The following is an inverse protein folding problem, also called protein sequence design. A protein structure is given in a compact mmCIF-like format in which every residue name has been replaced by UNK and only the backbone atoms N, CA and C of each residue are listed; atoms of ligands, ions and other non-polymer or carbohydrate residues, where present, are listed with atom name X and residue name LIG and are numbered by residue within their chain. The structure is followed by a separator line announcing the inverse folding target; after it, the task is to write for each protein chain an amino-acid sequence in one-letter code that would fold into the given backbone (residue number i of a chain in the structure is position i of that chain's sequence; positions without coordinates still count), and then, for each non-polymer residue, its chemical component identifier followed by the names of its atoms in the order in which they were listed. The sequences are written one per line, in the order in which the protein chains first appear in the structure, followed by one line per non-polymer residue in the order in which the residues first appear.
data_IF_822194997454
#
_entry.id   IF_822194997454
#
_cell.length_a   1.000
_cell.length_b   1.000
_cell.length_c   1.000
_cell.angle_alpha   90.00
_cell.angle_beta   90.00
_cell.angle_gamma   90.00
#
_symmetry.space_group_name_H-M   'P 1'
#
loop_
_entity.id
_entity.type
_entity.pdbx_description
1 polymer ?
#
# COMPACT_ATOMS: atom_id res chain seq x y z
N UNK A 1 -9.05 12.88 16.49
CA UNK A 1 -7.52 12.17 16.29
C UNK A 1 -7.58 11.07 15.31
N UNK A 2 -6.69 10.18 14.67
CA UNK A 2 -6.52 9.04 14.38
C UNK A 2 -6.38 8.19 15.32
N UNK A 3 -6.85 6.85 15.84
CA UNK A 3 -6.34 5.74 16.74
C UNK A 3 -4.94 5.20 16.33
N UNK A 4 -4.22 5.33 16.90
CA UNK A 4 -2.47 4.30 16.86
C UNK A 4 -3.17 2.98 16.20
N UNK A 5 -2.05 2.31 15.62
CA UNK A 5 -2.44 0.76 15.40
C UNK A 5 -1.47 -0.07 15.87
N UNK A 6 -0.42 1.03 16.45
CA UNK A 6 0.47 -0.38 16.96
C UNK A 6 1.29 1.06 17.87
N UNK A 7 1.88 0.08 19.05
CA UNK A 7 2.72 0.89 20.12
C UNK A 7 3.83 -0.18 20.30
N UNK A 8 5.26 0.69 20.49
CA UNK A 8 6.44 -0.16 20.67
C UNK A 8 7.58 0.80 20.93
N UNK A 9 8.41 0.29 20.59
CA UNK A 9 10.14 1.81 20.29
C UNK A 9 10.63 1.07 19.63
N UNK A 10 11.33 2.31 18.45
CA UNK A 10 12.81 1.71 18.12
C UNK A 10 13.88 1.72 18.84
N UNK A 11 14.65 0.38 18.25
CA UNK A 11 16.07 -0.26 18.99
C UNK A 11 16.89 0.27 17.97
N UNK A 12 18.11 0.69 18.02
CA UNK A 12 19.44 1.05 17.50
C UNK A 12 20.26 0.97 18.67
N UNK A 13 21.46 -0.30 18.81
CA UNK A 13 22.53 -0.27 19.68
C UNK A 13 21.96 0.03 21.34
N UNK A 14 22.39 0.76 21.58
CA UNK A 14 21.79 1.21 23.37
C UNK A 14 20.69 2.46 23.12
N UNK A 15 20.24 2.78 22.12
CA UNK A 15 19.10 3.24 22.27
C UNK A 15 18.07 2.92 22.10
N UNK A 16 16.74 3.06 23.18
CA UNK A 16 15.22 2.66 22.70
C UNK A 16 14.34 4.00 22.67
N UNK A 17 13.61 3.82 21.78
CA UNK A 17 13.01 5.37 21.45
C UNK A 17 11.22 4.36 21.30
N UNK A 18 10.67 5.01 22.56
CA UNK A 18 9.08 4.69 22.62
C UNK A 18 8.54 5.25 21.69
N UNK A 19 7.48 4.54 20.65
CA UNK A 19 6.85 5.28 19.67
C UNK A 19 5.36 4.57 19.39
N UNK A 20 4.48 5.39 18.59
CA UNK A 20 3.24 4.91 18.23
C UNK A 20 3.03 5.12 16.76
N UNK A 21 2.48 4.12 15.60
CA UNK A 21 2.62 4.39 14.71
C UNK A 21 0.90 4.29 13.95
N UNK A 22 1.00 5.34 13.36
CA UNK A 22 -0.57 5.82 12.85
C UNK A 22 -0.49 5.48 11.16
N UNK A 23 -1.64 4.89 10.53
CA UNK A 23 -1.96 4.88 9.01
C UNK A 23 -1.94 6.52 8.46
N UNK A 24 -0.56 6.54 7.38
CA UNK A 24 -0.80 8.07 6.70
C UNK A 24 -1.24 7.67 5.50
N UNK A 25 -1.95 7.05 5.27
CA UNK A 25 -3.32 6.81 4.42
C UNK A 25 -4.46 6.50 4.84
N UNK A 26 -5.81 6.81 4.28
CA UNK A 26 -6.78 6.53 4.19
C UNK A 26 -6.99 5.89 2.74
N UNK A 27 -8.20 5.09 3.08
CA UNK A 27 -9.18 4.63 1.29
C UNK A 27 -10.16 5.60 1.63
N UNK A 28 -10.34 6.25 0.96
CA UNK A 28 -11.74 7.01 0.31
C UNK A 28 -12.57 6.74 -0.22
N UNK A 29 -12.72 5.58 -0.82
CA UNK A 29 -13.74 4.94 -1.65
C UNK A 29 -14.98 4.74 -1.18
N UNK A 30 -16.06 4.95 -1.86
CA UNK A 30 -17.17 4.71 -1.09
C UNK A 30 -17.80 3.48 -1.31
N UNK A 31 -17.73 3.06 0.71
CA UNK A 31 -17.87 1.74 0.92
C UNK A 31 -19.50 1.07 0.65
N UNK A 32 -19.75 0.13 -0.71
CA UNK A 32 -21.15 -0.47 -0.84
C UNK A 32 -21.36 -1.53 0.34
N UNK A 33 -22.71 -1.83 0.79
CA UNK A 33 -23.22 -2.80 1.53
C UNK A 33 -24.04 -3.82 0.52
N UNK A 34 -23.54 -5.05 0.69
CA UNK A 34 -24.31 -6.28 -0.62
C UNK A 34 -26.03 -5.91 0.04
N UNK A 35 -26.34 -5.91 -0.55
CA UNK A 35 -27.87 -5.91 0.04
C UNK A 35 -28.99 -7.11 -0.91
N UNK A 36 -29.87 -7.50 -0.84
CA UNK A 36 -30.84 -8.15 -2.16
C UNK A 36 -31.83 -7.05 -3.03
N UNK A 37 -31.47 -7.27 -3.99
CA UNK A 37 -32.09 -6.46 -4.76
C UNK A 37 -33.85 -6.00 -4.21
N UNK A 38 -34.62 -7.02 -4.63
CA UNK A 38 -35.64 -6.77 -4.47
C UNK A 38 -36.60 -6.21 -2.93
N UNK A 39 -35.68 -6.20 -1.77
CA UNK A 39 -36.33 -5.65 -0.40
C UNK A 39 -35.51 -5.05 0.17
N UNK A 40 -34.23 -4.70 -0.20
CA UNK A 40 -32.63 -3.49 0.15
C UNK A 40 -32.48 -4.28 1.52
N UNK A 41 -33.07 -5.98 1.53
CA UNK A 41 -32.32 -6.25 2.76
C UNK A 41 -30.78 -6.70 2.77
N UNK A 42 -30.19 -6.44 3.78
CA UNK A 42 -28.15 -6.43 4.32
C UNK A 42 -28.29 -8.01 3.98
N UNK A 43 -27.43 -8.43 3.19
CA UNK A 43 -26.60 -9.92 2.74
C UNK A 43 -26.02 -10.43 4.08
N UNK A 44 -26.56 -11.74 4.82
CA UNK A 44 -25.28 -11.97 5.91
C UNK A 44 -24.91 -13.21 5.19
N UNK A 45 -23.84 -13.40 6.12
CA UNK A 45 -23.18 -14.80 5.00
C UNK A 45 -23.02 -16.37 6.34
N UNK A 46 -22.85 -17.29 6.14
CA UNK A 46 -23.05 -18.09 6.92
C UNK A 46 -21.44 -18.88 6.46
N UNK A 47 -20.80 -19.84 7.54
CA UNK A 47 -19.68 -19.99 6.73
C UNK A 47 -20.24 -22.08 7.24
N UNK A 48 -20.40 -22.49 5.63
CA UNK A 48 -20.22 -23.75 6.30
C UNK A 48 -19.17 -24.74 5.48
N UNK A 49 -18.85 -26.11 6.23
CA UNK A 49 -17.92 -26.91 5.93
C UNK A 49 -18.65 -27.16 4.11
N UNK A 50 -17.38 -27.69 3.43
CA UNK A 50 -17.95 -27.80 1.76
C UNK A 50 -18.41 -29.93 1.98
N UNK A 51 -17.49 -30.41 2.95
CA UNK A 51 -17.78 -31.88 2.65
C UNK A 51 -19.51 -31.85 3.05
N UNK A 52 -19.64 -31.55 4.12
CA UNK A 52 -20.81 -32.00 4.96
C UNK A 52 -22.50 -30.60 4.49
N UNK A 53 -22.12 -29.71 4.55
CA UNK A 53 -22.27 -28.56 4.89
C UNK A 53 -23.11 -27.86 5.76
N UNK A 54 -22.49 -28.08 6.88
CA UNK A 54 -22.95 -28.05 8.02
C UNK A 54 -22.49 -26.50 8.30
N UNK A 55 -23.02 -25.64 9.37
CA UNK A 55 -22.87 -24.12 9.34
C UNK A 55 -22.07 -24.23 10.75
N UNK A 56 -20.38 -24.06 10.19
CA UNK A 56 -19.16 -24.08 11.25
C UNK A 56 -19.35 -22.85 11.94
N UNK A 57 -19.04 -23.08 13.47
CA UNK A 57 -18.66 -21.70 14.45
C UNK A 57 -17.35 -21.25 14.35
N UNK A 58 -18.00 -20.48 14.28
CA UNK A 58 -15.77 -19.27 14.29
C UNK A 58 -15.07 -20.29 14.92
N UNK A 59 -15.36 -20.42 16.18
CA UNK A 59 -14.24 -21.43 17.07
C UNK A 59 -13.81 -22.85 16.56
N UNK A 60 -14.60 -23.24 16.13
CA UNK A 60 -14.11 -24.32 15.24
C UNK A 60 -13.18 -24.37 13.91
N UNK A 61 -13.35 -22.82 13.67
CA UNK A 61 -12.42 -22.67 12.29
C UNK A 61 -10.64 -22.38 12.77
N UNK A 62 -10.22 -23.97 12.37
CA UNK A 62 -9.09 -23.67 12.15
C UNK A 62 -7.83 -22.92 10.59
N UNK A 63 -6.97 -23.02 10.78
CA UNK A 63 -6.17 -22.65 9.13
C UNK A 63 -5.90 -23.74 8.76
N UNK A 64 -6.07 -23.95 7.46
CA UNK A 64 -5.81 -25.28 6.66
C UNK A 64 -4.47 -24.51 5.64
N UNK A 65 -3.44 -25.40 5.61
CA UNK A 65 -2.17 -25.09 4.36
C UNK A 65 -2.44 -26.74 3.57
N UNK A 66 -2.44 -26.25 2.10
CA UNK A 66 -2.79 -27.52 1.26
C UNK A 66 -1.49 -27.18 0.82
N UNK A 67 -0.85 -29.21 0.62
CA UNK A 67 0.72 -28.98 0.18
C UNK A 67 0.29 -29.42 -1.23
N UNK A 68 1.66 -29.84 -1.78
CA UNK A 68 1.70 -29.94 -3.14
C UNK A 68 0.88 -31.15 -4.01
N UNK A 69 1.14 -32.32 -2.89
CA UNK A 69 -0.05 -33.57 -3.18
C UNK A 69 -1.25 -33.13 -2.22
N UNK A 70 -2.03 -32.37 -2.64
CA UNK A 70 -3.37 -32.14 -2.62
C UNK A 70 -3.97 -32.40 -0.61
N UNK A 71 -2.67 -32.92 0.15
CA UNK A 71 -2.84 -32.99 1.57
C UNK A 71 -2.90 -31.52 2.20
N UNK A 72 -4.05 -31.53 3.04
CA UNK A 72 -4.59 -29.98 4.06
C UNK A 72 -3.80 -30.47 5.50
N UNK A 73 -2.83 -29.64 5.77
CA UNK A 73 -2.15 -30.08 7.00
C UNK A 73 -3.22 -28.28 7.85
N UNK A 74 -3.73 -29.27 9.30
CA UNK A 74 -4.25 -28.37 9.62
C UNK A 74 -3.38 -27.50 11.07
N UNK A 75 -3.50 -26.40 11.05
CA UNK A 75 -2.33 -25.79 11.90
C UNK A 75 -3.50 -25.16 13.20
N UNK A 76 -3.25 -25.28 14.31
CA UNK A 76 -3.55 -24.91 15.70
C UNK A 76 -2.63 -23.62 15.79
N UNK A 77 -3.63 -22.65 17.13
CA UNK A 77 -2.86 -21.63 17.44
C UNK A 77 -1.95 -21.79 17.94
N UNK A 78 -1.43 -22.56 18.92
CA UNK A 78 0.21 -23.56 19.58
C UNK A 78 0.87 -23.56 18.55
N UNK A 79 1.04 -24.16 17.19
CA UNK A 79 1.56 -24.01 15.91
C UNK A 79 2.51 -22.38 15.77
N UNK A 80 1.54 -21.50 15.71
CA UNK A 80 1.53 -20.21 15.89
C UNK A 80 2.24 -19.51 16.68
N UNK A 81 2.04 -20.13 18.24
CA UNK A 81 2.64 -19.37 19.66
C UNK A 81 3.88 -19.82 19.42
N UNK A 82 4.27 -21.36 18.96
CA UNK A 82 5.73 -21.69 18.85
C UNK A 82 6.46 -21.04 17.59
N UNK A 83 6.43 -20.21 16.49
CA UNK A 83 6.69 -19.61 15.59
C UNK A 83 8.10 -18.56 16.40
N UNK A 84 9.56 -18.50 16.26
CA UNK A 84 10.50 -17.72 16.63
C UNK A 84 9.70 -16.42 16.11
N UNK A 85 8.68 -16.07 16.22
CA UNK A 85 8.30 -14.19 16.11
C UNK A 85 8.65 -13.63 17.12
N UNK A 86 9.31 -12.41 16.59
CA UNK A 86 9.98 -11.41 17.58
C UNK A 86 8.72 -10.88 18.31
N UNK A 87 8.55 -11.49 19.47
CA UNK A 87 7.28 -10.90 20.25
C UNK A 87 7.37 -9.75 20.83
N UNK A 88 8.85 -9.13 20.75
CA UNK A 88 9.03 -7.72 21.00
C UNK A 88 8.40 -6.78 19.95
N UNK A 89 7.76 -6.06 20.74
CA UNK A 89 7.13 -4.69 20.07
C UNK A 89 8.38 -3.56 20.01
N UNK A 90 8.88 -3.87 18.58
CA UNK A 90 10.37 -3.27 18.40
C UNK A 90 10.21 -3.09 17.02
N UNK A 91 10.77 -2.01 16.71
CA UNK A 91 11.23 -1.46 15.81
C UNK A 91 12.82 -1.78 15.23
N UNK A 92 13.41 -2.93 15.09
CA UNK A 92 15.01 -2.98 15.03
C UNK A 92 15.10 -2.39 13.50
N UNK A 93 16.55 -1.83 14.35
CA UNK A 93 17.46 -1.20 12.73
C UNK A 93 17.89 -1.90 12.74
N UNK A 94 18.44 -2.64 11.49
CA UNK A 94 19.50 -3.66 10.66
C UNK A 94 20.47 -2.69 10.41
N UNK A 95 20.03 -1.99 9.27
CA UNK A 95 21.35 -0.51 8.98
C UNK A 95 20.50 0.76 8.73
N UNK A 96 21.46 1.49 8.01
CA UNK A 96 21.31 3.15 7.74
C UNK A 96 22.01 2.94 5.78
N UNK A 97 21.08 3.24 5.28
CA UNK A 97 20.64 3.42 3.64
C UNK A 97 21.24 4.58 3.40
N UNK A 98 21.70 5.34 1.98
CA UNK A 98 20.82 6.04 0.77
C UNK A 98 19.58 6.24 0.28
N UNK A 99 18.81 6.92 0.75
CA UNK A 99 17.19 6.88 0.30
C UNK A 99 17.33 6.63 -1.46
N UNK A 100 17.85 6.93 -2.13
CA UNK A 100 18.25 6.76 -3.68
C UNK A 100 18.62 4.81 -3.53
N UNK A 101 19.17 4.60 -2.94
CA UNK A 101 19.49 3.06 -3.07
C UNK A 101 18.20 2.12 -3.27
N UNK A 102 17.12 2.72 -2.73
CA UNK A 102 15.80 1.90 -2.34
C UNK A 102 14.85 2.06 -3.44
N UNK A 103 14.59 1.34 -4.01
CA UNK A 103 13.67 1.59 -5.20
C UNK A 103 12.29 1.30 -4.91
N UNK A 104 11.80 2.21 -5.53
CA UNK A 104 10.04 2.58 -4.81
C UNK A 104 9.25 1.36 -4.99
N UNK A 105 9.60 0.60 -6.09
CA UNK A 105 8.77 -0.90 -6.09
C UNK A 105 8.82 -2.18 -4.90
N UNK A 106 9.62 -1.54 -3.61
CA UNK A 106 9.67 -2.18 -2.36
C UNK A 106 8.73 -1.27 -1.68
N UNK A 107 8.14 -0.51 -1.71
CA UNK A 107 7.17 0.31 -0.53
C UNK A 107 5.49 -0.10 -1.07
N UNK A 108 5.34 -0.39 0.57
CA UNK A 108 3.74 -0.83 0.42
C UNK A 108 3.20 -0.11 0.85
N UNK A 109 3.33 -0.40 2.69
CA UNK A 109 1.92 0.87 3.63
C UNK A 109 3.14 2.09 4.22
N UNK A 110 2.56 3.11 4.63
CA UNK A 110 3.15 4.01 5.08
C UNK A 110 2.57 4.38 5.81
N UNK A 111 3.23 5.06 7.62
CA UNK A 111 3.01 4.96 8.68
C UNK A 111 3.74 5.87 9.14
N UNK A 112 3.02 7.01 9.66
CA UNK A 112 3.63 7.94 11.00
C UNK A 112 4.30 7.41 12.17
N UNK A 113 5.31 7.97 12.41
CA UNK A 113 5.79 7.85 13.90
C UNK A 113 5.79 9.08 14.80
N UNK A 114 5.36 8.50 15.60
CA UNK A 114 4.79 9.50 17.18
C UNK A 114 5.41 9.19 17.85
N UNK A 115 6.75 10.01 18.51
CA UNK A 115 7.11 9.71 20.02
C UNK A 115 6.30 9.48 21.19
N UNK A 116 6.63 8.70 21.85
CA UNK A 116 5.40 8.24 23.17
C UNK A 116 6.38 8.61 24.43
N UNK A 117 5.77 9.63 25.34
CA UNK A 117 6.43 10.16 26.36
C UNK A 117 7.81 10.58 26.77
N UNK A 118 8.67 9.77 27.35
CA UNK A 118 10.12 9.99 27.66
C UNK A 118 10.72 9.63 26.07
N UNK A 119 10.22 9.48 24.96
CA UNK A 119 10.68 8.96 23.62
C UNK A 119 11.14 10.49 22.67
N UNK A 120 10.77 11.63 23.11
CA UNK A 120 10.21 12.74 22.38
C UNK A 120 11.66 13.17 22.00
N UNK A 121 12.59 13.14 22.87
CA UNK A 121 14.53 13.69 22.94
C UNK A 121 14.93 12.83 21.88
N UNK A 122 15.05 11.20 22.41
CA UNK A 122 15.77 10.59 21.37
C UNK A 122 15.24 10.21 19.65
N UNK A 123 13.58 11.07 20.04
CA UNK A 123 13.70 10.56 18.54
C UNK A 123 13.70 11.98 17.81
N UNK A 124 13.74 13.19 17.73
CA UNK A 124 14.27 13.92 17.52
C UNK A 124 15.61 14.26 17.00
N UNK A 125 16.87 13.62 18.17
CA UNK A 125 18.38 12.92 17.76
C UNK A 125 17.98 11.95 16.44
N UNK A 126 17.20 10.82 16.53
CA UNK A 126 17.33 10.08 15.23
C UNK A 126 17.12 11.10 14.23
N UNK A 127 15.85 11.78 14.13
CA UNK A 127 15.25 12.27 12.84
C UNK A 127 16.38 13.39 12.25
N UNK A 128 16.87 14.35 13.19
CA UNK A 128 17.77 15.21 12.97
C UNK A 128 19.32 14.59 12.60
N UNK A 129 19.81 13.56 12.99
CA UNK A 129 20.82 12.24 12.62
C UNK A 129 20.11 12.27 11.18
N UNK A 130 19.37 11.53 10.74
CA UNK A 130 18.71 10.86 9.28
C UNK A 130 18.86 12.12 8.49
N UNK A 131 18.29 13.39 8.94
CA UNK A 131 18.46 14.23 7.77
C UNK A 131 20.17 14.80 7.78
N UNK A 132 20.45 14.93 8.44
CA UNK A 132 22.08 15.64 8.50
C UNK A 132 23.05 14.45 7.86
N UNK A 133 22.85 13.40 7.92
CA UNK A 133 23.37 12.09 7.05
C UNK A 133 22.81 11.61 5.70
N UNK A 134 21.65 12.28 5.51
CA UNK A 134 20.86 12.03 4.05
C UNK A 134 20.48 10.30 4.37
N UNK A 135 20.58 9.60 5.28
CA UNK A 135 20.35 8.38 5.48
C UNK A 135 18.77 8.17 5.98
N UNK A 136 18.73 6.45 5.42
CA UNK A 136 17.26 6.30 5.97
C UNK A 136 17.90 4.95 6.88
N UNK A 137 16.65 4.41 7.86
CA UNK A 137 16.94 3.94 8.32
C UNK A 137 16.20 2.23 7.71
N UNK A 138 16.54 1.15 7.79
CA UNK A 138 16.21 -0.02 7.29
C UNK A 138 15.65 -0.54 8.68
N UNK A 139 15.04 -1.67 8.45
CA UNK A 139 14.40 -1.50 10.01
C UNK A 139 13.45 -3.20 9.59
N UNK A 140 13.13 -3.82 10.88
CA UNK A 140 12.45 -4.82 11.11
C UNK A 140 11.50 -5.20 12.00
N UNK A 141 10.24 -4.90 12.00
CA UNK A 141 9.15 -4.73 12.84
C UNK A 141 8.26 -5.74 12.88
N UNK A 142 7.60 -6.35 13.51
CA UNK A 142 6.61 -7.35 13.73
C UNK A 142 4.91 -6.55 14.15
N UNK A 143 4.46 -6.32 12.48
CA UNK A 143 3.25 -5.86 13.14
C UNK A 143 2.18 -7.22 13.00
N UNK A 144 0.95 -6.97 13.79
CA UNK A 144 -0.28 -8.28 13.44
C UNK A 144 0.07 -9.34 13.46
N UNK A 145 1.32 -9.44 14.04
CA UNK A 145 2.15 -10.98 13.93
C UNK A 145 2.74 -11.43 12.80
N UNK A 146 3.26 -10.64 11.94
CA UNK A 146 4.02 -10.62 11.02
C UNK A 146 5.28 -10.08 10.75
N UNK A 147 6.38 -10.69 11.08
CA UNK A 147 7.16 -9.78 10.21
C UNK A 147 7.45 -8.98 8.95
N UNK A 148 8.13 -7.45 9.10
CA UNK A 148 7.84 -6.71 7.90
C UNK A 148 9.03 -6.03 7.85
N UNK A 149 9.79 -6.09 6.40
CA UNK A 149 11.00 -5.26 6.53
C UNK A 149 10.76 -3.89 6.47
N UNK A 150 10.87 -2.76 6.59
CA UNK A 150 10.27 -1.33 6.63
C UNK A 150 11.50 -0.44 6.63
N UNK A 151 11.48 0.74 5.74
CA UNK A 151 12.21 1.98 5.91
C UNK A 151 11.74 2.91 6.63
N UNK A 152 12.50 3.42 7.47
CA UNK A 152 12.06 5.22 8.72
C UNK A 152 13.09 5.81 7.80
N UNK A 153 12.24 6.70 7.44
CA UNK A 153 12.79 8.06 6.78
C UNK A 153 12.32 9.67 7.61
N UNK A 154 13.45 10.76 7.59
CA UNK A 154 12.81 11.66 7.95
C UNK A 154 12.28 12.39 6.67
N UNK A 155 11.08 13.12 7.19
CA UNK A 155 9.96 13.91 6.29
C UNK A 155 9.38 15.39 6.91
N UNK A 156 9.11 16.58 6.85
CA UNK A 156 8.46 17.23 7.08
C UNK A 156 8.13 17.31 8.77
N UNK A 157 10.02 16.89 9.35
CA UNK A 157 10.14 17.27 10.60
C UNK A 157 9.27 16.03 11.35
N UNK A 158 8.99 15.27 10.74
CA UNK A 158 7.91 13.74 11.24
C UNK A 158 9.38 12.69 10.95
N UNK A 159 9.07 11.48 11.70
CA UNK A 159 9.88 10.19 10.68
C UNK A 159 8.53 9.70 10.26
N UNK A 160 8.71 8.80 9.06
CA UNK A 160 7.58 7.99 8.61
C UNK A 160 8.45 6.78 8.49
N UNK A 161 7.48 5.65 8.56
CA UNK A 161 7.94 4.06 8.17
C UNK A 161 7.06 3.77 7.15
N UNK A 162 7.90 3.23 6.22
CA UNK A 162 7.53 2.13 4.77
C UNK A 162 7.57 1.06 5.05
N UNK A 163 6.50 0.63 5.13
CA UNK A 163 6.47 -1.18 5.00
C UNK A 163 6.97 -1.51 3.68
N UNK A 164 8.26 -2.52 3.57
CA UNK A 164 8.33 -2.98 2.13
C UNK A 164 8.00 -4.30 1.89
N UNK A 165 8.04 -4.89 0.54
CA UNK A 165 8.10 -6.08 0.12
C UNK A 165 9.11 -6.65 0.50
N UNK A 166 9.36 -8.07 0.94
CA UNK A 166 10.45 -8.90 0.83
C UNK A 166 10.90 -9.15 -0.89
N UNK A 167 12.76 -9.38 -0.71
CA UNK A 167 13.02 -9.40 -2.42
C UNK A 167 12.40 -10.21 -3.13
N UNK A 168 12.01 -11.60 -2.52
CA UNK A 168 11.25 -13.04 -3.33
C UNK A 168 9.90 -12.37 -3.36
N UNK A 169 9.28 -11.59 -2.72
CA UNK A 169 7.89 -10.84 -3.67
C UNK A 169 7.89 -10.10 -4.78
N UNK A 170 8.70 -9.77 -5.37
CA UNK A 170 9.30 -9.00 -6.53
C UNK A 170 9.18 -10.03 -7.48
N UNK A 171 8.36 -9.73 -8.50
CA UNK A 171 8.68 -10.41 -9.83
C UNK A 171 9.87 -9.69 -10.63
N UNK A 172 10.34 -10.52 -11.39
CA UNK A 172 11.19 -9.98 -12.55
C UNK A 172 10.70 -9.22 -13.68
N UNK A 173 10.52 -8.20 -14.03
CA UNK A 173 10.26 -7.29 -14.98
C UNK A 173 10.76 -7.53 -16.35
N UNK A 174 11.62 -8.47 -16.71
CA UNK A 174 11.95 -8.23 -18.06
C UNK A 174 11.11 -9.20 -19.32
N UNK A 175 10.04 -9.87 -18.55
CA UNK A 175 8.76 -10.43 -19.37
C UNK A 175 8.14 -8.91 -20.29
N UNK A 176 8.67 -8.17 -19.59
CA UNK A 176 7.75 -6.70 -20.13
C UNK A 176 8.39 -5.77 -20.95
N UNK A 177 10.08 -6.32 -21.21
CA UNK A 177 10.70 -5.13 -22.09
C UNK A 177 10.92 -5.52 -23.31
N UNK A 178 10.60 -4.21 -23.71
CA UNK A 178 10.19 -4.52 -25.45
C UNK A 178 11.34 -5.19 -26.22
N UNK A 179 11.00 -6.09 -27.45
CA UNK A 179 12.24 -6.74 -28.35
C UNK A 179 13.15 -5.84 -28.75
N UNK A 180 14.54 -6.34 -28.60
CA UNK A 180 15.74 -5.15 -28.72
C UNK A 180 15.46 -4.80 -30.32
N UNK A 181 14.74 -5.34 -31.37
CA UNK A 181 14.85 -5.30 -32.62
C UNK A 181 14.34 -3.82 -33.24
N UNK A 182 13.40 -3.06 -31.61
CA UNK A 182 12.95 -2.11 -31.50
C UNK A 182 13.79 -0.62 -31.79
N UNK A 183 14.37 -0.41 -32.89
CA UNK A 183 14.79 1.02 -33.47
C UNK A 183 13.70 1.98 -33.07
N UNK A 184 14.49 3.27 -32.64
CA UNK A 184 13.68 4.62 -32.53
C UNK A 184 15.00 5.64 -33.01
N UNK A 185 14.94 6.50 -33.87
CA UNK A 185 15.50 7.10 -34.53
C UNK A 185 15.52 8.64 -33.91
N UNK A 186 17.10 9.58 -33.58
CA UNK A 186 17.07 10.79 -32.29
C UNK A 186 16.44 11.72 -33.39
N UNK A 187 15.54 11.64 -34.62
CA UNK A 187 14.60 13.01 -34.54
C UNK A 187 13.36 12.46 -33.88
N UNK A 188 12.45 11.24 -33.66
CA UNK A 188 12.04 10.78 -32.92
C UNK A 188 11.95 11.00 -31.26
N UNK A 189 13.15 10.55 -31.32
CA UNK A 189 13.33 11.44 -29.24
C UNK A 189 13.18 12.60 -29.29
N UNK A 190 13.77 13.07 -30.38
CA UNK A 190 13.57 14.97 -29.51
C UNK A 190 12.70 15.45 -30.16
N UNK A 191 11.78 15.01 -30.51
CA UNK A 191 10.01 15.65 -30.74
C UNK A 191 9.21 14.75 -29.69
N UNK A 192 9.97 13.79 -28.97
CA UNK A 192 9.13 13.40 -27.95
C UNK A 192 9.86 14.13 -26.66
N UNK A 193 10.66 14.26 -26.87
CA UNK A 193 11.15 15.41 -25.71
C UNK A 193 10.69 16.66 -25.78
N UNK A 194 10.68 17.01 -27.08
CA UNK A 194 9.87 18.46 -27.05
C UNK A 194 8.39 18.67 -26.36
N UNK A 195 7.95 17.50 -26.42
CA UNK A 195 6.80 17.07 -25.96
C UNK A 195 6.56 17.08 -24.39
N UNK A 196 7.32 16.06 -23.85
CA UNK A 196 7.79 16.10 -22.35
C UNK A 196 8.02 17.26 -21.53
N UNK A 197 9.16 18.65 -22.55
CA UNK A 197 8.90 19.92 -21.74
C UNK A 197 8.06 20.74 -22.19
N UNK A 198 7.27 20.49 -22.73
CA UNK A 198 5.79 21.49 -22.91
C UNK A 198 5.01 21.08 -22.11
N UNK A 199 5.41 19.54 -21.24
CA UNK A 199 4.32 19.33 -20.39
C UNK A 199 5.00 19.12 -18.93
N UNK A 200 6.06 19.56 -18.95
CA UNK A 200 6.66 19.64 -17.64
C UNK A 200 6.40 20.81 -16.54
N UNK A 201 6.15 20.40 -15.46
CA UNK A 201 5.59 21.39 -14.64
C UNK A 201 5.74 20.66 -12.70
N UNK A 202 5.43 21.58 -11.68
CA UNK A 202 6.32 21.05 -10.73
C UNK A 202 4.64 20.20 -10.16
N UNK A 203 4.83 19.32 -9.68
CA UNK A 203 4.00 18.26 -9.32
C UNK A 203 3.09 18.90 -8.02
N UNK A 204 1.70 19.53 -8.26
CA UNK A 204 0.71 19.68 -7.04
C UNK A 204 -0.24 18.87 -6.87
N UNK A 205 -0.25 17.83 -6.35
CA UNK A 205 -1.21 17.15 -6.22
C UNK A 205 -2.83 17.14 -5.15
N UNK A 206 -3.00 18.48 -4.92
CA UNK A 206 -4.50 19.35 -4.33
C UNK A 206 -4.89 19.69 -6.32
N UNK A 207 -4.20 19.57 -6.89
CA UNK A 207 -4.60 19.82 -8.37
C UNK A 207 -5.80 18.73 -9.27
N UNK A 208 -5.15 17.15 -8.37
CA UNK A 208 -5.32 15.81 -8.76
C UNK A 208 -7.25 15.43 -8.13
N UNK A 209 -7.86 15.33 -8.42
CA UNK A 209 -9.45 14.94 -7.79
C UNK A 209 -9.19 13.37 -8.37
N UNK A 210 -10.47 12.90 -7.69
CA UNK A 210 -11.21 11.81 -8.26
C UNK A 210 -12.62 11.73 -8.76
N UNK A 211 -12.28 12.00 -9.78
CA UNK A 211 -13.57 12.09 -10.55
C UNK A 211 -14.62 11.37 -11.00
N UNK A 212 -14.21 10.09 -10.56
CA UNK A 212 -15.38 8.91 -10.50
C UNK A 212 -15.80 9.12 -8.85
N UNK A 213 -15.13 9.19 -8.16
CA UNK A 213 -15.71 9.15 -6.63
C UNK A 213 -16.67 10.37 -6.56
N UNK A 214 -16.37 11.41 -7.40
CA UNK A 214 -17.42 12.68 -7.53
C UNK A 214 -18.47 12.01 -8.34
N UNK A 215 -18.32 11.46 -9.54
CA UNK A 215 -19.50 11.52 -10.01
C UNK A 215 -20.33 10.25 -9.34
N UNK A 216 -19.94 8.95 -8.38
CA UNK A 216 -20.25 7.93 -7.59
C UNK A 216 -21.41 8.75 -6.66
N UNK A 217 -20.72 9.72 -6.15
CA UNK A 217 -21.43 10.85 -4.89
C UNK A 217 -22.56 11.28 -5.28
N UNK A 218 -22.20 11.65 -6.48
CA UNK A 218 -23.61 12.32 -7.35
C UNK A 218 -24.96 11.45 -7.62
N UNK A 219 -23.90 10.39 -8.23
CA UNK A 219 -25.45 9.06 -8.64
C UNK A 219 -26.23 8.53 -6.88
N UNK A 220 -25.41 8.30 -5.90
CA UNK A 220 -26.19 8.05 -4.68
C UNK A 220 -26.96 9.19 -4.01
N UNK A 221 -26.57 10.79 -4.15
CA UNK A 221 -27.36 11.28 -3.88
C UNK A 221 -28.87 11.50 -4.67
N UNK A 222 -28.27 11.59 -5.88
CA UNK A 222 -29.66 11.60 -6.90
C UNK A 222 -30.71 10.53 -6.73
N UNK A 223 -30.17 9.01 -6.26
CA UNK A 223 -31.27 8.37 -6.12
C UNK A 223 -31.36 8.43 -4.69
N UNK A 224 -30.39 9.00 -3.83
CA UNK A 224 -31.06 9.11 -2.48
C UNK A 224 -32.58 10.19 -2.62
N UNK A 225 -32.61 11.52 -3.03
CA UNK A 225 -33.28 12.88 -3.69
C UNK A 225 -34.35 11.82 -4.28
N UNK A 226 -34.71 10.69 -5.18
CA UNK A 226 -35.48 10.17 -5.92
C UNK A 226 -35.62 11.47 -7.40
N UNK A 227 -34.56 12.09 -7.35
CA UNK A 227 -34.37 13.15 -8.61
C UNK A 227 -33.74 12.27 -9.92
N UNK A 228 -34.17 11.52 -11.04
CA UNK A 228 -33.18 11.41 -12.25
C UNK A 228 -32.27 11.90 -12.77
N UNK A 229 -31.19 10.86 -12.42
CA UNK A 229 -29.73 11.50 -13.17
C UNK A 229 -29.93 12.05 -14.37
N UNK A 230 -29.40 13.49 -14.60
CA UNK A 230 -28.74 14.22 -15.55
C UNK A 230 -28.20 13.12 -16.53
N UNK A 231 -28.48 12.67 -17.92
CA UNK A 231 -27.86 12.28 -18.74
C UNK A 231 -26.56 12.68 -18.62
N UNK A 232 -25.21 11.75 -18.70
CA UNK A 232 -24.08 12.23 -18.49
C UNK A 232 -23.05 12.79 -19.28
N UNK A 233 -22.65 14.11 -19.72
CA UNK A 233 -22.24 14.55 -20.90
C UNK A 233 -21.18 13.55 -20.60
N UNK A 234 -21.42 13.29 -22.48
CA UNK A 234 -20.47 12.52 -23.00
C UNK A 234 -18.83 12.48 -22.28
N UNK A 235 -18.25 10.99 -21.78
CA UNK A 235 -17.15 10.53 -21.31
C UNK A 235 -16.10 11.66 -22.38
N UNK A 236 -15.10 11.94 -21.75
CA UNK A 236 -14.30 13.29 -22.24
C UNK A 236 -13.37 12.44 -22.88
N UNK A 237 -13.65 11.73 -24.17
CA UNK A 237 -12.44 10.96 -25.17
C UNK A 237 -11.16 11.85 -24.84
N UNK A 238 -10.51 11.13 -24.25
CA UNK A 238 -8.71 11.53 -24.91
C UNK A 238 -8.79 11.07 -25.85
N UNK A 239 -8.46 11.88 -27.15
CA UNK A 239 -8.15 11.38 -28.34
C UNK A 239 -6.69 11.00 -28.46
N UNK A 240 -6.93 9.42 -28.98
CA UNK A 240 -5.72 9.11 -28.53
C UNK A 240 -4.63 9.65 -30.19
N UNK A 241 -3.40 10.35 -30.15
CA UNK A 241 -2.89 10.40 -30.96
C UNK A 241 -2.27 9.03 -31.89
N UNK A 242 -2.89 8.74 -32.72
CA UNK A 242 -2.68 7.40 -33.19
C UNK A 242 -1.55 8.23 -34.29
N UNK A 243 -0.02 7.73 -33.93
CA UNK A 243 0.97 7.68 -34.46
C UNK A 243 0.98 7.00 -35.99
N UNK A 244 1.17 7.73 -37.56
CA UNK A 244 1.01 7.03 -38.21
C UNK A 244 1.57 6.16 -38.80
N UNK A 245 0.91 4.87 -38.58
CA UNK A 245 1.60 3.43 -38.71
C UNK A 245 2.33 3.94 -40.45
N UNK A 246 3.70 4.20 -40.43
CA UNK A 246 3.87 3.50 -41.99
C UNK A 246 3.73 2.38 -42.58
N UNK A 247 2.55 1.94 -43.35
CA UNK A 247 2.77 1.02 -44.21
C UNK A 247 3.56 1.51 -45.10
N UNK A 248 4.40 0.66 -45.63
CA UNK A 248 5.52 0.53 -46.84
C UNK A 248 4.80 -0.60 -47.31
N UNK A 249 4.87 -0.59 -48.62
CA UNK A 249 4.38 -1.31 -49.69
C UNK A 249 4.84 -2.74 -49.98
#
# INVERSE_FOLDING_TARGET
MPRSIWKGAISFGLVTIPVKLYSATEEKDIAFRQVHAADGGRIKYRRVCEIDGEEVPYAEIAKGYELADGRMVILEKEDFDALPLATTKAVEVVQFVAEEEVDPTYFNKTYFLQADGPGTKPYVLLRDALVKTGQCALVKVALRSREALALVRPRDGLLLMHTMLWPDELRDGQFAAPPETVSVSDAEVTMAQSFIEALSGDFQPEEYTDAYREALEEVVQSKAAGVPMAEATEAVSYTHLTLPTNREV
#
